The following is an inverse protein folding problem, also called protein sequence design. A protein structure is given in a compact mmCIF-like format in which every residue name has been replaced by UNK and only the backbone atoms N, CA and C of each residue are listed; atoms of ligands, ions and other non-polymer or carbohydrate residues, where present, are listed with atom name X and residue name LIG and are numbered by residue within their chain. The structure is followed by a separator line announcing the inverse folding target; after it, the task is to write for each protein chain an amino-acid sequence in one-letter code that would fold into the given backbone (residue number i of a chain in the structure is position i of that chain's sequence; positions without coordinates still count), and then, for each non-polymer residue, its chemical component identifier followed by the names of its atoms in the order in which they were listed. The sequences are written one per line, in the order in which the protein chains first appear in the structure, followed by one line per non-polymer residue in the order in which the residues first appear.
data_IF_231005152333
#
_entry.id   IF_231005152333
#
_cell.length_a   1.000
_cell.length_b   1.000
_cell.length_c   1.000
_cell.angle_alpha   90.00
_cell.angle_beta   90.00
_cell.angle_gamma   90.00
#
_symmetry.space_group_name_H-M   'P 1'
#
loop_
_entity.id
_entity.type
_entity.pdbx_description
1 polymer ?
#
# COMPACT_ATOMS: atom_id res chain seq x y z
N UNK A 1 8.13 -4.06 12.61
CA UNK A 1 7.71 -4.60 11.10
C UNK A 1 6.75 -3.93 10.08
N UNK A 2 7.08 -2.97 9.72
CA UNK A 2 6.49 -1.98 8.57
C UNK A 2 6.66 -2.61 7.33
N UNK A 3 5.76 -3.32 6.95
CA UNK A 3 5.38 -3.40 5.34
C UNK A 3 4.64 -2.58 4.46
N UNK A 4 5.41 -1.88 3.23
CA UNK A 4 5.22 -0.88 2.53
C UNK A 4 4.75 -1.44 1.57
N UNK A 5 3.58 -1.51 1.10
CA UNK A 5 3.04 -1.81 -0.51
C UNK A 5 3.38 -1.26 -1.44
N UNK A 6 4.10 -1.74 -2.53
CA UNK A 6 4.60 -0.37 -3.64
C UNK A 6 3.34 -0.89 -4.73
N UNK A 7 3.34 -2.17 -4.93
CA UNK A 7 2.43 -2.22 -6.22
C UNK A 7 1.49 -3.70 -6.17
N UNK A 8 0.89 -3.86 -6.74
CA UNK A 8 0.02 -5.41 -7.07
C UNK A 8 -0.78 -5.46 -8.00
N UNK A 9 -0.10 -6.29 -9.22
CA UNK A 9 -0.68 -6.51 -10.34
C UNK A 9 -0.54 -7.71 -10.73
N UNK A 10 -1.12 -8.04 -11.49
CA UNK A 10 -1.59 -9.77 -12.24
C UNK A 10 -0.02 -9.95 -12.83
N UNK A 11 0.43 -10.73 -12.95
CA UNK A 11 1.90 -11.44 -13.59
C UNK A 11 1.76 -12.79 -13.77
N UNK A 12 2.36 -13.41 -15.20
CA UNK A 12 2.26 -14.60 -15.33
C UNK A 12 3.39 -15.72 -14.63
N UNK A 13 2.60 -16.43 -13.68
CA UNK A 13 4.08 -17.59 -12.57
C UNK A 13 5.07 -17.68 -13.27
N UNK A 14 5.11 -17.84 -14.58
CA UNK A 14 6.44 -18.33 -15.53
C UNK A 14 7.06 -17.28 -16.28
N UNK A 15 6.98 -16.15 -15.78
CA UNK A 15 8.05 -14.88 -16.30
C UNK A 15 8.99 -15.18 -16.13
N UNK A 16 9.93 -16.09 -15.77
CA UNK A 16 10.94 -16.48 -15.39
C UNK A 16 11.88 -15.88 -16.82
N UNK A 17 13.16 -15.83 -16.79
CA UNK A 17 14.30 -14.94 -18.05
C UNK A 17 13.77 -15.17 -19.24
N UNK A 18 12.89 -16.00 -19.77
CA UNK A 18 12.44 -15.67 -21.28
C UNK A 18 11.40 -14.66 -21.28
N UNK A 19 11.59 -13.34 -22.23
CA UNK A 19 11.07 -12.61 -22.62
C UNK A 19 9.27 -13.15 -22.85
N UNK A 20 8.94 -14.48 -23.05
CA UNK A 20 7.53 -14.63 -23.43
C UNK A 20 7.32 -16.04 -22.60
N UNK A 21 5.92 -16.00 -22.18
CA UNK A 21 5.03 -16.67 -21.28
C UNK A 21 5.18 -17.68 -22.04
N UNK A 22 4.93 -19.04 -21.51
CA UNK A 22 4.28 -20.06 -22.47
C UNK A 22 2.78 -19.98 -22.39
N UNK A 23 2.48 -20.38 -24.23
CA UNK A 23 0.86 -20.48 -23.96
C UNK A 23 0.21 -21.51 -23.09
N UNK A 24 -1.11 -20.84 -22.61
CA UNK A 24 -1.68 -21.43 -21.51
C UNK A 24 -1.05 -20.73 -20.26
N UNK A 25 0.35 -19.83 -19.93
CA UNK A 25 0.05 -19.75 -18.84
C UNK A 25 -0.68 -18.60 -18.01
N UNK A 26 -1.07 -19.46 -16.89
CA UNK A 26 -2.48 -18.40 -16.46
C UNK A 26 -1.66 -17.06 -15.42
N UNK A 27 -2.43 -16.24 -15.46
CA UNK A 27 -1.60 -14.95 -14.87
C UNK A 27 -2.08 -15.30 -13.27
N UNK A 28 -1.55 -14.59 -12.01
CA UNK A 28 -1.32 -14.38 -10.42
C UNK A 28 -1.41 -13.34 -10.11
N UNK A 29 -2.30 -13.00 -9.21
CA UNK A 29 -1.65 -11.95 -8.16
C UNK A 29 -0.37 -11.98 -7.62
N UNK A 30 0.12 -10.76 -8.01
CA UNK A 30 1.57 -10.57 -7.55
C UNK A 30 1.96 -9.56 -6.64
N UNK A 31 2.25 -9.54 -5.27
CA UNK A 31 2.31 -8.30 -4.39
C UNK A 31 3.92 -7.58 -3.78
N UNK A 32 4.06 -6.22 -4.43
CA UNK A 32 5.46 -5.75 -4.47
C UNK A 32 5.38 -5.07 -3.41
N UNK A 33 6.28 -5.09 -2.07
CA UNK A 33 6.40 -4.64 -0.95
C UNK A 33 7.73 -4.58 -0.60
N UNK A 34 7.90 -3.36 0.38
CA UNK A 34 9.32 -3.48 1.61
C UNK A 34 8.92 -3.83 2.29
N UNK A 35 10.09 -4.43 3.10
CA UNK A 35 9.94 -4.95 4.53
C UNK A 35 11.30 -4.53 5.07
N UNK A 36 10.61 -3.58 6.43
CA UNK A 36 11.40 -3.59 7.38
C UNK A 36 11.90 -4.45 7.69
N UNK A 37 13.14 -5.42 7.89
CA UNK A 37 13.52 -6.43 8.74
C UNK A 37 14.87 -5.92 9.63
N UNK A 38 14.55 -5.18 10.42
CA UNK A 38 15.59 -5.26 11.23
C UNK A 38 17.17 -3.57 10.60
N UNK A 39 15.85 -2.36 10.44
CA UNK A 39 16.49 -1.51 9.97
C UNK A 39 16.88 -1.15 8.82
N UNK A 40 16.53 -2.50 7.51
CA UNK A 40 17.30 -2.12 6.27
C UNK A 40 15.89 -2.44 4.78
N UNK A 41 15.54 -1.70 4.43
CA UNK A 41 14.57 -1.95 3.43
C UNK A 41 14.74 -2.86 2.65
N UNK A 42 14.36 -3.91 2.71
CA UNK A 42 14.39 -4.93 1.25
C UNK A 42 13.11 -5.08 0.58
N UNK A 43 13.53 -5.16 -0.89
CA UNK A 43 12.19 -5.89 -2.07
C UNK A 43 12.10 -6.88 -1.34
N UNK A 44 10.59 -6.94 -1.51
CA UNK A 44 9.80 -8.97 -1.12
C UNK A 44 9.31 -8.49 -2.06
N UNK A 45 8.55 -9.87 -2.84
CA UNK A 45 7.03 -10.00 -3.52
C UNK A 45 6.89 -11.64 -3.01
N UNK A 46 5.57 -11.50 -3.32
CA UNK A 46 4.30 -12.53 -2.64
C UNK A 46 3.69 -12.55 -3.65
N UNK A 47 3.18 -14.05 -4.42
CA UNK A 47 1.74 -14.10 -4.66
C UNK A 47 0.44 -14.15 -3.60
N UNK A 48 -0.16 -13.98 -4.40
CA UNK A 48 -1.43 -13.24 -3.15
C UNK A 48 -2.83 -14.10 -4.17
N UNK A 49 -3.85 -14.35 -3.44
CA UNK A 49 -5.48 -14.15 -3.93
C UNK A 49 -5.79 -13.27 -4.27
N UNK A 50 -6.71 -13.71 -5.00
CA UNK A 50 -7.99 -12.25 -5.81
C UNK A 50 -8.55 -11.19 -4.45
N UNK A 51 -9.08 -11.93 -3.35
CA UNK A 51 -9.27 -11.69 -2.27
C UNK A 51 -8.46 -10.49 -1.42
N UNK A 52 -7.26 -11.02 -1.22
CA UNK A 52 -6.24 -10.17 -0.76
C UNK A 52 -5.70 -8.96 -1.83
N UNK A 53 -5.31 -9.19 -3.08
CA UNK A 53 -5.09 -8.14 -4.28
C UNK A 53 -5.84 -7.37 -3.81
N UNK A 54 -7.66 -7.32 -3.66
CA UNK A 54 -7.68 -6.21 -4.15
C UNK A 54 -7.79 -5.58 -2.68
N UNK A 55 -7.86 -6.24 -1.22
CA UNK A 55 -7.98 -5.48 -0.55
C UNK A 55 -6.09 -4.62 -0.02
N UNK A 56 -5.43 -5.03 -0.47
CA UNK A 56 -4.00 -4.22 -1.08
C UNK A 56 -4.59 -3.11 -1.73
N UNK A 57 -4.92 -3.40 -2.84
CA UNK A 57 -5.07 -1.85 -3.94
C UNK A 57 -6.15 -0.86 -2.97
N UNK A 58 -6.89 -1.25 -2.41
CA UNK A 58 -8.28 -0.56 -1.78
C UNK A 58 -6.81 -0.13 -0.37
N UNK A 59 -6.41 -0.46 0.48
CA UNK A 59 -6.02 0.36 1.43
C UNK A 59 -4.28 1.21 0.25
N UNK A 60 -4.15 0.91 -0.62
CA UNK A 60 -3.87 1.65 -1.23
C UNK A 60 -4.02 2.92 -1.79
N UNK A 61 -5.03 2.51 -2.11
CA UNK A 61 -6.39 3.85 -3.08
C UNK A 61 -6.72 4.77 -2.13
N UNK A 62 -6.81 4.25 -0.80
CA UNK A 62 -7.49 5.07 -0.11
C UNK A 62 -6.51 5.55 1.16
N UNK A 63 -5.07 5.25 1.16
CA UNK A 63 -4.02 5.66 1.74
C UNK A 63 -3.80 7.27 0.78
N UNK A 64 -3.94 8.71 1.80
CA UNK A 64 -3.44 9.62 1.11
C UNK A 64 -2.86 10.69 2.22
N UNK A 65 -1.67 11.07 1.69
CA UNK A 65 -1.07 12.11 2.40
C UNK A 65 -1.67 13.32 2.90
N UNK A 66 -2.03 14.16 4.14
CA UNK A 66 -2.76 14.72 4.21
C UNK A 66 -1.55 15.89 5.14
N UNK A 67 -2.06 17.29 5.36
CA UNK A 67 -1.31 18.48 5.86
C UNK A 67 -2.46 19.03 6.56
N UNK A 68 -2.08 18.72 7.99
CA UNK A 68 -2.56 20.07 9.23
C UNK A 68 -2.33 21.30 8.60
N UNK A 69 -3.66 21.70 8.77
CA UNK A 69 -3.27 23.64 8.65
C UNK A 69 -3.00 23.95 9.88
N UNK A 70 -3.05 23.52 10.76
CA UNK A 70 -3.00 24.02 12.64
C UNK A 70 -1.17 23.81 12.40
N UNK A 71 -0.78 22.64 12.76
CA UNK A 71 0.71 22.29 13.00
C UNK A 71 1.87 22.11 12.05
N UNK A 72 1.31 22.16 10.50
CA UNK A 72 1.81 22.37 9.61
C UNK A 72 2.31 20.83 9.00
N UNK A 73 2.31 19.96 9.83
CA UNK A 73 2.96 18.47 9.90
C UNK A 73 2.08 18.09 8.55
N UNK A 74 3.01 16.81 7.66
CA UNK A 74 2.37 15.79 7.01
C UNK A 74 2.14 15.05 7.75
N UNK A 75 0.74 14.18 7.39
CA UNK A 75 0.52 12.65 7.95
C UNK A 75 -0.17 11.97 7.12
N UNK A 76 -0.33 10.64 7.04
CA UNK A 76 -0.77 9.52 6.25
C UNK A 76 -2.03 8.93 6.87
N UNK A 77 -3.40 9.91 6.12
CA UNK A 77 -4.26 9.11 6.56
C UNK A 77 -5.08 8.15 5.70
N UNK A 78 -6.40 7.00 6.13
CA UNK A 78 -6.87 6.50 5.36
C UNK A 78 -8.50 7.29 4.42
N UNK A 79 -8.34 7.64 3.64
CA UNK A 79 -9.61 8.61 3.29
C UNK A 79 -10.52 8.15 1.98
N UNK A 80 -12.25 7.93 2.74
CA UNK A 80 -13.05 7.21 1.88
C UNK A 80 -13.08 8.29 0.67
N UNK A 81 -13.77 10.03 1.08
CA UNK A 81 -13.92 10.52 0.05
C UNK A 81 -12.67 11.69 0.01
N UNK A 82 -12.08 12.76 -0.68
CA UNK A 82 -11.85 14.24 -0.84
C UNK A 82 -12.11 14.93 -0.20
N UNK A 83 -13.53 14.84 0.37
CA UNK A 83 -13.91 15.48 1.40
C UNK A 83 -14.50 15.43 2.90
N UNK A 84 -13.74 14.31 3.29
CA UNK A 84 -13.74 13.63 4.39
C UNK A 84 -13.22 14.51 5.51
N UNK A 85 -13.31 15.18 6.24
CA UNK A 85 -12.22 15.67 7.04
C UNK A 85 -11.90 14.62 8.25
N UNK A 86 -10.13 14.78 8.54
CA UNK A 86 -10.01 13.94 9.34
C UNK A 86 -8.46 14.92 10.13
N UNK A 87 -9.11 14.27 11.65
CA UNK A 87 -8.57 15.40 12.68
C UNK A 87 -6.74 14.83 12.43
N UNK A 88 -6.00 15.63 12.88
CA UNK A 88 -4.45 15.55 12.79
C UNK A 88 -3.79 14.67 14.27
N UNK A 89 -3.50 13.58 13.78
CA UNK A 89 -2.71 12.68 14.86
C UNK A 89 -1.63 13.34 15.94
N UNK A 90 -1.50 14.37 15.56
CA UNK A 90 -0.63 14.98 16.26
C UNK A 90 -0.75 16.17 16.74
N UNK A 91 -1.89 17.21 16.63
CA UNK A 91 -2.39 18.14 17.30
C UNK A 91 -2.58 17.17 18.54
N UNK A 92 -2.77 18.48 19.51
CA UNK A 92 -4.02 17.80 20.95
C UNK A 92 -5.32 18.53 20.33
N UNK A 93 -6.05 17.33 20.55
CA UNK A 93 -8.15 17.95 20.46
C UNK A 93 -8.04 18.83 21.17
N UNK A 94 -8.49 19.81 21.23
CA UNK A 94 -9.27 21.16 21.94
C UNK A 94 -10.27 21.00 22.14
N UNK A 95 -10.68 19.71 22.92
CA UNK A 95 -11.82 18.97 23.60
C UNK A 95 -11.53 18.45 24.73
N UNK A 96 -10.82 19.38 26.01
CA UNK A 96 -10.74 18.91 27.64
C UNK A 96 -10.59 20.73 28.12
N UNK A 97 -11.27 21.68 27.92
CA UNK A 97 -12.02 22.50 28.66
C UNK A 97 -13.14 22.86 28.67
#
# INVERSE_FOLDING_TARGET
MSKVTLSVCKVYKNTGSFRFHRKKTKQAWKHYFLDDESGEWKFNTEWVDSVKAQFLKLKKRHKRMCICLNCGRVFYAYIKNEREEVNCPICPDDEDE
#
